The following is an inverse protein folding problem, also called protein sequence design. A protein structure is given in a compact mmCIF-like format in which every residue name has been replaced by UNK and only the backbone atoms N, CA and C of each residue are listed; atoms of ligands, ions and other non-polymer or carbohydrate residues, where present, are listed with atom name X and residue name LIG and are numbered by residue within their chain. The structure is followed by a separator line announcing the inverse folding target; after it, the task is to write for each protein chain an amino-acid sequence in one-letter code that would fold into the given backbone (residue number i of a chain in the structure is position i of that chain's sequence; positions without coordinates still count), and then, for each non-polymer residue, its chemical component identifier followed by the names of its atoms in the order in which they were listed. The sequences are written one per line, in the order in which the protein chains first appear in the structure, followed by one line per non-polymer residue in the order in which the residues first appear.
data_IF_156384190858
#
_entry.id   IF_156384190858
#
_cell.length_a   1.000
_cell.length_b   1.000
_cell.length_c   1.000
_cell.angle_alpha   90.00
_cell.angle_beta   90.00
_cell.angle_gamma   90.00
#
_symmetry.space_group_name_H-M   'P 1'
#
loop_
_entity.id
_entity.type
_entity.pdbx_description
1 polymer ?
#
# COMPACT_ATOMS: atom_id res chain seq x y z
N UNK A 1 -31.41 -23.00 -33.47
CA UNK A 1 -31.41 -22.29 -32.77
C UNK A 1 -31.08 -23.38 -31.35
N UNK A 2 -30.20 -22.58 -30.33
CA UNK A 2 -29.31 -23.51 -29.38
C UNK A 2 -28.17 -23.40 -29.35
N UNK A 3 -27.36 -23.08 -29.17
CA UNK A 3 -25.67 -22.55 -29.13
C UNK A 3 -25.05 -23.73 -28.65
N UNK A 4 -23.96 -24.57 -29.41
CA UNK A 4 -22.65 -25.09 -28.88
C UNK A 4 -21.65 -23.88 -28.38
N UNK A 5 -21.66 -24.62 -27.19
CA UNK A 5 -20.32 -24.01 -26.61
C UNK A 5 -19.55 -25.31 -26.16
N UNK A 6 -18.35 -25.39 -26.61
CA UNK A 6 -17.46 -26.79 -26.37
C UNK A 6 -16.78 -26.35 -24.97
N UNK A 7 -17.39 -27.16 -23.75
CA UNK A 7 -15.84 -27.21 -23.25
C UNK A 7 -15.07 -28.33 -23.67
N UNK A 8 -13.64 -28.01 -23.77
CA UNK A 8 -12.27 -28.61 -23.37
C UNK A 8 -11.16 -27.73 -23.67
N UNK A 9 -10.23 -27.75 -22.95
CA UNK A 9 -8.50 -27.69 -22.90
C UNK A 9 -8.36 -25.98 -23.13
N UNK A 10 -7.82 -25.56 -21.62
CA UNK A 10 -6.51 -24.90 -21.72
C UNK A 10 -5.76 -25.54 -20.84
N UNK A 11 -5.32 -26.52 -20.22
CA UNK A 11 -4.28 -27.08 -19.70
C UNK A 11 -3.09 -26.41 -19.93
N UNK A 12 -2.21 -25.76 -19.67
CA UNK A 12 -1.40 -25.51 -20.04
C UNK A 12 -0.27 -23.95 -19.82
N UNK A 13 -0.09 -23.77 -18.64
CA UNK A 13 1.11 -23.06 -18.05
C UNK A 13 0.95 -23.04 -16.48
N UNK A 14 1.61 -23.59 -15.68
CA UNK A 14 1.56 -23.91 -14.28
C UNK A 14 2.71 -24.55 -14.54
N UNK A 15 4.05 -24.54 -15.02
CA UNK A 15 5.01 -24.93 -14.55
C UNK A 15 6.00 -24.13 -14.31
N UNK A 16 5.82 -23.66 -13.00
CA UNK A 16 7.06 -22.97 -12.41
C UNK A 16 7.45 -23.70 -11.62
N UNK A 17 9.08 -24.08 -11.68
CA UNK A 17 9.95 -25.02 -10.58
C UNK A 17 9.32 -25.21 -9.60
N UNK A 18 9.40 -26.65 -9.51
CA UNK A 18 9.75 -27.11 -8.17
C UNK A 18 11.20 -26.76 -7.49
N UNK A 19 11.97 -25.69 -7.49
CA UNK A 19 13.09 -25.45 -6.92
C UNK A 19 12.40 -25.33 -5.02
N UNK A 20 12.81 -26.42 -4.55
CA UNK A 20 12.91 -26.27 -2.96
C UNK A 20 12.57 -24.92 -2.44
N UNK A 21 10.88 -24.62 -2.41
CA UNK A 21 10.62 -24.37 -0.97
C UNK A 21 11.13 -24.90 0.12
N UNK A 22 12.31 -24.36 0.73
CA UNK A 22 12.42 -24.89 1.90
C UNK A 22 11.30 -24.53 2.87
N UNK A 23 10.74 -25.61 3.55
CA UNK A 23 9.90 -25.29 4.57
C UNK A 23 10.67 -24.44 5.23
N UNK A 24 10.31 -23.54 5.53
CA UNK A 24 10.71 -22.47 6.82
C UNK A 24 10.18 -23.65 8.18
N UNK A 25 11.01 -24.18 9.04
CA UNK A 25 10.23 -24.57 9.81
C UNK A 25 9.84 -23.37 10.28
N UNK A 26 8.33 -23.61 11.32
CA UNK A 26 7.74 -22.47 12.18
C UNK A 26 9.84 -22.64 13.34
N UNK A 27 10.12 -21.09 13.08
CA UNK A 27 11.25 -20.60 13.95
C UNK A 27 10.32 -21.15 15.69
N UNK A 28 11.44 -22.37 16.69
CA UNK A 28 10.98 -22.56 17.71
C UNK A 28 11.64 -21.87 18.46
N UNK A 29 10.81 -20.39 19.16
CA UNK A 29 11.68 -19.63 20.12
C UNK A 29 12.35 -18.13 20.13
N UNK A 30 11.42 -17.57 19.25
CA UNK A 30 11.84 -16.07 19.16
C UNK A 30 10.32 -15.47 20.23
N UNK A 31 10.84 -14.76 21.46
CA UNK A 31 9.53 -14.74 22.44
C UNK A 31 9.22 -13.52 21.85
N UNK A 32 7.71 -13.32 21.91
CA UNK A 32 7.08 -12.49 21.57
C UNK A 32 7.22 -10.90 21.79
N UNK A 33 7.90 -11.00 22.36
CA UNK A 33 8.56 -9.17 23.47
C UNK A 33 9.51 -8.56 21.99
N UNK A 34 10.34 -9.70 21.43
CA UNK A 34 11.35 -9.49 20.56
C UNK A 34 10.43 -8.49 18.90
N UNK A 35 9.33 -9.08 18.52
CA UNK A 35 8.83 -8.86 17.83
C UNK A 35 7.71 -7.26 17.84
N UNK A 36 6.90 -7.20 19.32
CA UNK A 36 6.83 -6.08 19.56
C UNK A 36 7.54 -4.74 19.58
N UNK A 37 8.89 -5.17 19.63
CA UNK A 37 9.91 -4.14 19.74
C UNK A 37 10.18 -3.81 18.46
N UNK A 38 10.40 -4.62 17.43
CA UNK A 38 10.28 -4.35 16.33
C UNK A 38 9.26 -3.18 15.30
N UNK A 39 8.16 -4.09 16.11
CA UNK A 39 6.65 -3.15 15.35
C UNK A 39 6.51 -1.69 15.65
N UNK A 40 7.01 -1.74 17.43
CA UNK A 40 7.30 -0.12 18.15
C UNK A 40 8.39 0.38 17.28
N UNK A 41 9.84 -0.18 17.05
CA UNK A 41 10.67 0.88 15.93
C UNK A 41 9.79 1.45 14.95
N UNK A 42 9.46 0.39 14.44
CA UNK A 42 8.44 1.16 12.63
C UNK A 42 7.72 2.18 12.83
N UNK A 43 6.52 1.77 13.85
CA UNK A 43 5.52 2.89 14.35
C UNK A 43 6.16 4.44 14.72
N UNK A 44 7.19 3.79 15.68
CA UNK A 44 7.90 5.02 16.16
C UNK A 44 8.74 5.90 15.08
N UNK A 45 9.69 5.11 13.58
CA UNK A 45 9.98 5.97 12.53
C UNK A 45 9.06 6.31 11.85
N UNK A 46 7.62 6.26 11.60
CA UNK A 46 6.46 6.77 10.70
C UNK A 46 6.00 8.01 11.27
N UNK A 47 5.89 7.74 12.65
CA UNK A 47 5.38 9.01 13.38
C UNK A 47 6.64 10.22 13.53
N UNK A 48 7.72 9.86 12.99
CA UNK A 48 8.43 11.28 13.36
C UNK A 48 8.06 12.41 12.13
N UNK A 49 8.25 13.36 12.83
CA UNK A 49 8.46 14.69 12.10
C UNK A 49 9.72 14.98 11.18
N UNK A 50 10.58 14.37 11.29
CA UNK A 50 11.88 14.77 11.29
C UNK A 50 11.97 14.13 9.61
N UNK A 51 12.91 15.56 8.75
CA UNK A 51 13.00 15.39 7.51
C UNK A 51 13.47 14.02 6.78
N UNK A 52 13.63 13.28 7.58
CA UNK A 52 14.52 11.56 7.43
C UNK A 52 13.19 10.58 7.45
N UNK A 53 11.49 11.17 8.04
CA UNK A 53 10.75 9.95 8.46
C UNK A 53 10.41 9.10 7.35
N UNK A 54 10.74 8.99 6.72
CA UNK A 54 9.93 8.00 5.66
C UNK A 54 11.24 7.46 5.03
N UNK A 55 12.82 7.70 5.01
CA UNK A 55 13.55 7.20 4.98
C UNK A 55 14.15 6.13 5.89
N UNK A 56 13.90 6.54 7.53
CA UNK A 56 14.13 5.90 8.78
C UNK A 56 13.16 4.74 8.97
N UNK A 57 11.85 5.33 8.63
CA UNK A 57 10.87 4.04 8.17
C UNK A 57 10.85 2.77 7.67
N UNK A 58 11.44 3.33 6.08
CA UNK A 58 11.90 2.00 5.21
C UNK A 58 13.75 1.17 5.81
N UNK A 59 13.84 1.66 6.14
CA UNK A 59 14.94 1.33 7.03
C UNK A 59 14.67 0.14 8.58
N UNK A 60 13.66 0.28 8.98
CA UNK A 60 13.19 -0.04 10.13
C UNK A 60 12.35 -0.88 10.10
N UNK A 61 11.83 -1.12 8.55
CA UNK A 61 10.99 -2.53 8.09
C UNK A 61 11.98 -3.17 7.37
N UNK A 62 13.03 -2.86 6.69
CA UNK A 62 14.17 -3.69 6.42
C UNK A 62 14.64 -4.50 7.61
N UNK A 63 15.18 -3.71 8.43
CA UNK A 63 15.94 -3.97 9.77
C UNK A 63 15.21 -4.85 10.71
N UNK A 64 13.86 -5.47 10.35
CA UNK A 64 12.88 -6.06 11.02
C UNK A 64 12.41 -7.07 10.21
N UNK A 65 12.96 -7.32 9.35
CA UNK A 65 12.06 -8.14 7.81
C UNK A 65 11.85 -9.28 7.71
N UNK A 66 13.19 -10.02 8.53
CA UNK A 66 13.35 -11.53 8.77
C UNK A 66 12.12 -11.87 9.74
N UNK A 67 12.20 -11.10 10.79
CA UNK A 67 11.13 -10.99 11.95
C UNK A 67 9.43 -10.95 11.38
N UNK A 68 9.02 -10.10 10.89
CA UNK A 68 7.52 -9.47 9.58
C UNK A 68 7.65 -11.02 8.67
N UNK A 69 8.45 -11.75 8.11
CA UNK A 69 8.41 -12.72 7.16
C UNK A 69 7.54 -14.00 7.89
N UNK A 70 8.34 -14.18 9.37
CA UNK A 70 8.45 -15.09 10.44
C UNK A 70 6.95 -15.14 10.73
N UNK A 71 6.40 -13.90 11.15
CA UNK A 71 4.83 -14.05 11.40
C UNK A 71 3.27 -13.98 10.38
N UNK A 72 4.11 -14.43 9.37
CA UNK A 72 3.25 -14.47 7.94
C UNK A 72 3.05 -16.37 7.91
N UNK A 73 4.19 -17.01 9.05
CA UNK A 73 3.93 -18.25 9.22
C UNK A 73 2.97 -18.95 9.85
N UNK A 74 1.66 -18.84 9.48
CA UNK A 74 0.49 -19.37 10.29
C UNK A 74 0.43 -21.00 9.71
N UNK A 75 0.06 -22.08 11.70
CA UNK A 75 -0.12 -23.20 10.87
C UNK A 75 -1.42 -23.79 10.62
N UNK A 76 -2.08 -24.33 10.06
CA UNK A 76 -3.29 -24.75 9.58
C UNK A 76 -4.13 -25.20 10.72
N UNK A 77 -3.82 -25.55 11.66
CA UNK A 77 -5.22 -25.87 12.70
C UNK A 77 -5.61 -24.18 13.30
N UNK A 78 -4.34 -22.96 13.06
CA UNK A 78 -4.85 -21.40 13.41
C UNK A 78 -5.90 -21.34 12.07
N UNK A 79 -5.92 -21.44 10.74
CA UNK A 79 -6.23 -21.19 9.65
C UNK A 79 -7.82 -22.11 9.82
N UNK A 80 -8.16 -22.94 9.99
CA UNK A 80 -9.10 -23.31 10.12
C UNK A 80 -9.76 -23.43 11.53
N UNK A 81 -9.35 -22.79 12.83
CA UNK A 81 -9.68 -22.58 13.47
C UNK A 81 -11.27 -20.99 13.69
N UNK A 82 -11.55 -20.68 12.52
CA UNK A 82 -12.81 -19.84 12.40
C UNK A 82 -13.00 -19.03 13.36
N UNK A 83 -13.76 -18.46 13.79
CA UNK A 83 -13.99 -16.57 14.34
C UNK A 83 -13.37 -16.79 15.92
N UNK A 84 -12.76 -17.47 16.07
CA UNK A 84 -12.14 -17.89 17.53
C UNK A 84 -11.20 -16.24 17.36
N UNK A 85 -10.95 -15.84 18.98
CA UNK A 85 -10.23 -14.84 19.67
C UNK A 85 -8.80 -15.23 18.70
N UNK A 86 -8.18 -15.84 19.16
CA UNK A 86 -6.70 -16.70 18.50
C UNK A 86 -6.29 -16.73 17.42
N UNK A 87 -7.22 -17.41 16.47
CA UNK A 87 -7.53 -17.18 14.83
C UNK A 87 -6.83 -15.78 14.73
N UNK A 88 -8.23 -14.91 14.99
CA UNK A 88 -8.80 -13.41 14.49
C UNK A 88 -7.58 -12.67 14.58
N UNK A 89 -6.86 -13.02 16.14
CA UNK A 89 -5.73 -12.36 16.54
C UNK A 89 -4.28 -12.77 15.66
N UNK A 90 -4.15 -13.79 15.26
CA UNK A 90 -3.03 -14.17 14.40
C UNK A 90 -3.15 -13.76 12.81
N UNK A 91 -4.39 -14.04 12.21
CA UNK A 91 -4.38 -13.41 11.02
C UNK A 91 -3.92 -12.12 11.17
N UNK A 92 -4.57 -11.69 11.76
CA UNK A 92 -4.59 -9.89 11.91
C UNK A 92 -2.88 -9.70 12.19
N UNK A 93 -2.36 -10.40 13.06
CA UNK A 93 -1.20 -9.57 12.95
C UNK A 93 0.29 -10.02 11.67
N UNK A 94 -0.57 -11.16 10.96
CA UNK A 94 0.08 -11.79 9.95
C UNK A 94 -0.07 -10.91 8.96
N UNK A 95 -1.58 -10.27 8.79
CA UNK A 95 -1.48 -9.58 7.50
C UNK A 95 -0.64 -8.06 7.95
N UNK A 96 -1.18 -7.92 8.92
CA UNK A 96 -0.09 -6.18 9.12
C UNK A 96 1.45 -6.44 9.01
N UNK A 97 1.68 -7.37 9.44
CA UNK A 97 3.21 -7.74 9.06
C UNK A 97 3.61 -7.63 7.61
N UNK A 98 2.31 -8.50 6.92
CA UNK A 98 2.88 -8.41 5.16
C UNK A 98 2.41 -7.18 4.59
N UNK A 99 1.75 -6.49 5.24
CA UNK A 99 1.13 -4.75 4.69
C UNK A 99 2.57 -3.68 4.80
N UNK A 100 3.05 -4.15 6.47
CA UNK A 100 4.56 -3.58 6.35
C UNK A 100 5.33 -4.08 5.38
N UNK A 101 5.77 -5.44 5.11
CA UNK A 101 6.65 -5.34 4.24
C UNK A 101 6.28 -5.30 2.95
N UNK A 102 5.32 -5.29 2.45
CA UNK A 102 4.34 -4.26 1.22
C UNK A 102 5.05 -3.13 1.06
N UNK A 103 5.16 -2.03 1.99
CA UNK A 103 5.92 -0.42 1.69
C UNK A 103 7.67 -0.74 1.60
N UNK A 104 8.23 -2.13 1.29
CA UNK A 104 9.61 -2.27 1.05
C UNK A 104 9.61 -2.18 -0.42
N UNK A 105 10.39 -1.26 -0.99
CA UNK A 105 10.41 -1.16 -2.61
C UNK A 105 11.42 -2.15 -3.20
N UNK A 106 11.97 -3.27 -2.83
CA UNK A 106 12.74 -4.28 -3.26
C UNK A 106 12.60 -5.54 -2.52
N UNK A 107 11.16 -5.96 -2.29
CA UNK A 107 11.07 -7.42 -1.20
C UNK A 107 12.20 -8.42 -2.28
N UNK A 108 12.41 -9.23 -1.02
CA UNK A 108 13.61 -10.61 -1.47
C UNK A 108 12.68 -11.58 -1.91
N UNK A 109 12.82 -13.13 -2.43
CA UNK A 109 11.91 -13.84 -2.41
C UNK A 109 10.91 -14.30 -1.46
N UNK A 110 11.67 -14.41 -0.23
CA UNK A 110 10.69 -14.38 1.34
C UNK A 110 9.98 -13.42 1.40
N UNK A 111 9.97 -12.12 1.57
CA UNK A 111 9.06 -11.04 1.61
C UNK A 111 8.32 -11.08 0.36
N UNK A 112 8.40 -10.80 -0.45
CA UNK A 112 7.66 -11.43 -1.42
C UNK A 112 6.57 -12.33 -1.34
N UNK A 113 7.05 -13.35 -0.82
CA UNK A 113 6.10 -14.96 -0.56
C UNK A 113 5.01 -14.17 0.51
N UNK A 114 5.53 -13.58 1.45
CA UNK A 114 5.10 -13.00 2.67
C UNK A 114 4.09 -12.16 2.48
N UNK A 115 4.24 -11.11 1.60
CA UNK A 115 3.11 -10.15 1.21
C UNK A 115 2.12 -10.69 0.40
N UNK A 116 2.13 -11.74 -0.08
CA UNK A 116 1.36 -12.44 -1.22
C UNK A 116 0.26 -13.13 -0.33
N UNK A 117 0.99 -13.86 0.78
CA UNK A 117 0.40 -14.89 2.12
C UNK A 117 -0.15 -14.05 2.83
N UNK A 118 -0.16 -12.79 3.12
CA UNK A 118 -1.06 -11.61 3.84
C UNK A 118 -2.35 -11.47 2.94
N UNK A 119 -2.09 -11.23 1.36
CA UNK A 119 -3.31 -11.20 0.92
C UNK A 119 -4.68 -12.17 1.14
N UNK A 120 -4.18 -13.30 1.03
CA UNK A 120 -4.53 -14.67 1.06
C UNK A 120 -5.39 -14.71 2.32
N UNK A 121 -4.53 -14.70 3.48
CA UNK A 121 -4.86 -14.04 4.62
C UNK A 121 -5.95 -13.32 5.06
N UNK A 122 -6.05 -11.86 4.40
CA UNK A 122 -6.88 -10.87 4.45
C UNK A 122 -8.19 -11.77 3.31
N UNK A 123 -8.18 -12.33 2.61
CA UNK A 123 -9.27 -12.94 2.02
C UNK A 123 -10.09 -13.76 2.89
N UNK A 124 -9.72 -14.95 3.18
CA UNK A 124 -10.27 -15.92 4.78
C UNK A 124 -10.69 -15.14 5.61
N UNK A 125 -9.99 -13.63 5.93
CA UNK A 125 -10.75 -12.95 7.10
C UNK A 125 -11.55 -12.46 6.72
N UNK A 126 -12.12 -12.29 5.47
CA UNK A 126 -13.11 -11.48 4.95
C UNK A 126 -14.20 -12.17 4.92
N UNK A 127 -13.90 -13.87 4.61
CA UNK A 127 -14.96 -14.55 4.41
C UNK A 127 -15.34 -15.33 6.03
N UNK A 128 -13.99 -15.44 7.00
CA UNK A 128 -14.80 -15.47 8.37
C UNK A 128 -15.77 -14.29 9.21
N UNK A 129 -14.89 -13.19 8.69
CA UNK A 129 -16.03 -12.20 9.11
C UNK A 129 -16.83 -11.25 8.84
N UNK A 130 -17.33 -11.48 7.21
CA UNK A 130 -17.60 -10.53 6.37
C UNK A 130 -19.52 -10.89 6.65
N UNK A 131 -19.99 -11.57 7.25
CA UNK A 131 -21.20 -11.88 7.89
C UNK A 131 -21.68 -11.53 9.45
N UNK A 132 -20.37 -11.18 9.67
CA UNK A 132 -20.41 -10.67 11.52
C UNK A 132 -20.91 -9.61 11.69
N UNK A 133 -21.88 -9.07 12.36
CA UNK A 133 -22.22 -7.76 13.00
C UNK A 133 -22.48 -7.41 14.20
N UNK A 134 -22.18 -6.77 14.88
CA UNK A 134 -20.51 -6.06 14.78
C UNK A 134 -19.66 -7.33 14.32
N UNK A 135 -18.40 -6.22 13.22
CA UNK A 135 -17.13 -7.22 13.04
C UNK A 135 -16.43 -7.03 14.32
N UNK A 136 -15.81 -7.98 14.60
CA UNK A 136 -14.86 -7.55 15.58
C UNK A 136 -13.72 -7.12 15.18
N UNK A 137 -13.00 -6.53 16.00
CA UNK A 137 -11.89 -5.34 15.61
C UNK A 137 -10.56 -5.72 14.62
N UNK A 138 -10.64 -6.90 15.01
CA UNK A 138 -9.27 -8.24 14.14
C UNK A 138 -10.30 -7.88 13.08
N UNK A 139 -11.01 -8.22 12.52
CA UNK A 139 -11.92 -8.16 11.19
C UNK A 139 -11.53 -6.92 10.85
N UNK A 140 -12.01 -5.80 11.08
CA UNK A 140 -12.09 -4.34 10.61
C UNK A 140 -10.34 -3.97 10.76
N UNK A 141 -9.46 -4.23 11.27
CA UNK A 141 -7.99 -3.92 11.19
C UNK A 141 -7.30 -4.52 10.11
N UNK A 142 -7.71 -5.96 9.37
CA UNK A 142 -7.43 -6.75 8.65
C UNK A 142 -8.07 -6.01 7.23
N UNK A 143 -9.04 -5.73 7.41
CA UNK A 143 -10.08 -5.07 6.24
C UNK A 143 -9.55 -4.39 5.73
N UNK A 144 -8.77 -2.94 6.38
CA UNK A 144 -7.91 -2.07 6.21
C UNK A 144 -6.60 -2.24 5.61
N UNK A 145 -5.92 -2.92 6.37
CA UNK A 145 -4.76 -3.35 5.48
C UNK A 145 -4.38 -4.54 4.76
N UNK A 146 -5.46 -5.30 4.54
CA UNK A 146 -5.88 -6.28 3.60
C UNK A 146 -6.12 -5.51 1.97
N UNK A 147 -7.13 -4.32 2.10
CA UNK A 147 -7.17 -3.69 1.04
C UNK A 147 -6.31 -2.80 0.45
N UNK A 148 -5.45 -2.82 1.23
CA UNK A 148 -4.51 -1.84 1.22
C UNK A 148 -3.09 -2.51 0.71
N UNK A 149 -2.83 -3.64 1.09
CA UNK A 149 -1.58 -4.51 0.62
C UNK A 149 -1.14 -4.29 -0.85
N UNK A 150 -2.10 -4.95 -1.69
CA UNK A 150 -1.63 -4.47 -3.36
C UNK A 150 -0.80 -3.57 -3.69
N UNK A 151 -2.11 -2.55 -3.14
CA UNK A 151 -1.92 -0.73 -3.62
C UNK A 151 -0.41 -0.19 -3.19
N UNK A 152 -0.23 -0.77 -2.14
CA UNK A 152 1.61 -0.59 -0.90
C UNK A 152 2.34 -1.16 -1.85
N UNK A 153 2.29 -2.16 -2.33
CA UNK A 153 3.27 -3.25 -3.05
C UNK A 153 3.55 -2.48 -4.34
N UNK A 154 2.35 -2.04 -5.40
CA UNK A 154 2.67 -1.03 -6.82
C UNK A 154 2.94 0.24 -6.28
N UNK A 155 2.84 0.68 -5.28
CA UNK A 155 3.43 2.22 -5.00
C UNK A 155 4.62 1.88 -4.87
N UNK A 156 5.60 1.26 -3.66
CA UNK A 156 6.89 0.86 -3.57
C UNK A 156 7.17 0.20 -4.91
N UNK A 157 6.70 -0.55 -5.48
CA UNK A 157 7.43 -1.07 -6.52
C UNK A 157 7.63 0.03 -7.65
N UNK A 158 6.81 0.86 -8.06
CA UNK A 158 7.04 2.25 -8.19
C UNK A 158 8.31 3.28 -7.61
N UNK A 159 8.36 2.84 -7.05
CA UNK A 159 9.77 3.90 -5.53
C UNK A 159 10.79 2.67 -6.23
N UNK A 160 10.84 1.96 -6.14
CA UNK A 160 11.98 0.69 -6.48
C UNK A 160 12.35 1.06 -8.12
N UNK A 161 11.31 1.24 -8.99
CA UNK A 161 11.71 1.23 -10.68
C UNK A 161 12.44 2.75 -11.04
N UNK A 162 11.82 3.32 -9.73
CA UNK A 162 11.87 5.29 -10.59
C UNK A 162 14.13 5.62 -10.22
N UNK A 163 14.52 4.33 -8.95
CA UNK A 163 15.67 4.40 -9.32
C UNK A 163 16.68 3.72 -10.64
N UNK A 164 16.01 3.52 -11.17
CA UNK A 164 16.37 2.64 -12.34
C UNK A 164 16.96 3.27 -13.85
N UNK A 165 17.93 3.37 -13.91
CA UNK A 165 18.87 4.13 -15.42
C UNK A 165 17.82 4.33 -16.55
N UNK A 166 17.37 5.19 -17.05
CA UNK A 166 16.72 5.00 -18.60
C UNK A 166 15.31 4.59 -18.23
N UNK A 167 14.42 4.78 -17.36
CA UNK A 167 13.25 4.48 -17.20
C UNK A 167 12.31 5.37 -18.13
N UNK A 168 11.39 4.44 -18.33
CA UNK A 168 10.45 4.58 -19.89
C UNK A 168 9.27 5.00 -19.19
N UNK A 169 8.94 6.21 -19.88
CA UNK A 169 7.63 6.45 -19.63
C UNK A 169 5.98 5.83 -19.91
N UNK A 170 5.68 4.28 -20.44
CA UNK A 170 5.53 3.81 -20.56
C UNK A 170 5.29 2.30 -19.71
N UNK A 171 6.53 2.59 -18.93
CA UNK A 171 6.62 1.54 -17.86
C UNK A 171 5.95 2.43 -17.04
N UNK A 172 6.47 3.42 -16.34
CA UNK A 172 6.06 4.63 -15.43
C UNK A 172 4.46 5.00 -15.88
N UNK A 173 3.76 4.83 -16.17
CA UNK A 173 2.14 5.19 -16.64
C UNK A 173 1.46 3.91 -16.36
N UNK A 174 2.09 2.44 -17.16
CA UNK A 174 1.51 1.05 -16.40
C UNK A 174 1.55 0.58 -15.05
N UNK A 175 2.46 1.43 -14.46
CA UNK A 175 2.26 1.01 -12.96
C UNK A 175 1.31 2.37 -12.29
N UNK A 176 1.51 3.30 -12.63
CA UNK A 176 0.13 4.44 -12.24
C UNK A 176 -0.58 4.18 -12.50
N UNK A 177 -1.30 3.25 -13.68
CA UNK A 177 -2.97 2.61 -14.07
C UNK A 177 -2.74 1.61 -13.13
N UNK A 178 -1.95 0.67 -12.93
CA UNK A 178 -1.92 -0.39 -11.85
C UNK A 178 -2.53 0.06 -11.00
N UNK A 179 -1.68 1.34 -9.98
CA UNK A 179 -1.78 1.63 -8.70
C UNK A 179 -3.42 2.44 -9.07
N UNK A 180 -3.75 2.70 -9.79
CA UNK A 180 -5.12 3.68 -9.68
C UNK A 180 -6.48 2.05 -9.62
N UNK A 181 -5.90 1.27 -10.50
CA UNK A 181 -6.55 0.12 -10.56
C UNK A 181 -7.20 -0.67 -9.25
N UNK A 182 -6.17 -0.12 -8.36
CA UNK A 182 -5.68 -1.22 -7.55
C UNK A 182 -6.89 -0.10 -5.92
N UNK A 183 -6.82 0.92 -5.69
CA UNK A 183 -7.45 1.67 -5.46
C UNK A 183 -9.19 1.09 -4.73
N UNK A 184 -9.67 0.90 -3.61
CA UNK A 184 -10.93 1.28 -3.39
C UNK A 184 -11.42 1.97 -3.97
N UNK A 185 -12.69 2.13 -4.25
CA UNK A 185 -13.66 2.88 -4.58
C UNK A 185 -14.08 3.82 -3.13
N UNK A 186 -14.22 5.29 -3.36
CA UNK A 186 -14.86 6.03 -2.34
C UNK A 186 -15.70 5.38 -1.66
N UNK A 187 -16.93 4.85 -2.38
CA UNK A 187 -17.81 4.48 -2.14
C UNK A 187 -17.87 3.59 -0.97
N UNK A 188 -16.80 2.47 -1.26
CA UNK A 188 -16.53 1.21 -0.30
C UNK A 188 -15.67 1.99 0.76
N UNK A 189 -14.75 3.21 0.74
CA UNK A 189 -14.38 3.77 1.63
C UNK A 189 -15.41 4.28 2.86
N UNK A 190 -17.05 5.29 2.35
CA UNK A 190 -17.64 5.70 3.21
C UNK A 190 -18.70 4.70 3.45
N UNK A 191 -18.96 3.35 2.75
CA UNK A 191 -20.20 3.12 3.50
C UNK A 191 -19.67 2.27 4.74
N UNK A 192 -18.34 1.98 5.06
CA UNK A 192 -17.70 1.12 6.38
C UNK A 192 -17.29 2.48 7.62
N UNK A 193 -18.48 2.99 8.26
CA UNK A 193 -18.24 3.90 9.19
C UNK A 193 -17.10 3.88 9.96
N UNK A 194 -17.18 2.26 10.70
CA UNK A 194 -16.02 1.84 11.24
C UNK A 194 -14.56 1.80 11.40
N UNK A 195 -14.50 1.79 9.66
CA UNK A 195 -12.74 1.79 9.23
C UNK A 195 -12.52 3.05 8.17
N UNK A 196 -13.71 3.82 8.12
CA UNK A 196 -13.99 5.16 6.93
C UNK A 196 -12.13 5.91 7.53
N UNK A 197 -12.38 6.00 8.62
CA UNK A 197 -11.04 7.03 9.37
C UNK A 197 -9.81 6.49 8.86
N UNK A 198 -9.74 5.14 9.27
CA UNK A 198 -8.04 4.59 8.83
C UNK A 198 -7.97 4.41 7.52
N UNK A 199 -9.38 4.21 6.80
CA UNK A 199 -8.72 3.85 5.17
C UNK A 199 -8.93 5.38 4.78
N UNK A 200 -9.28 6.31 4.70
CA UNK A 200 -9.18 7.74 4.72
C UNK A 200 -7.28 7.90 4.51
N UNK A 201 -7.39 7.70 6.36
CA UNK A 201 -5.79 8.21 6.59
C UNK A 201 -4.49 6.87 5.25
N UNK A 202 -4.63 5.93 5.02
CA UNK A 202 -4.00 5.02 4.26
C UNK A 202 -4.17 5.49 2.91
N UNK A 203 -5.12 6.25 2.43
CA UNK A 203 -5.14 7.11 1.41
C UNK A 203 -4.37 8.35 1.20
N UNK A 204 -4.27 9.39 1.88
CA UNK A 204 -3.20 10.05 2.38
C UNK A 204 -1.66 9.74 2.44
N UNK A 205 -1.33 8.34 3.09
CA UNK A 205 0.25 8.07 3.13
C UNK A 205 0.21 7.84 1.92
N UNK A 206 -0.40 6.93 1.06
CA UNK A 206 0.15 6.75 -0.01
C UNK A 206 0.24 7.45 -1.09
N UNK A 207 -0.37 9.04 -0.93
CA UNK A 207 -0.16 9.73 -1.55
C UNK A 207 1.08 10.61 -1.36
N UNK A 208 1.38 10.31 -0.12
CA UNK A 208 2.78 10.58 0.36
C UNK A 208 3.80 10.06 -0.47
N UNK A 209 4.10 8.75 0.06
CA UNK A 209 4.92 8.07 -0.58
C UNK A 209 4.40 8.07 -2.65
N UNK A 210 3.89 8.62 -3.20
CA UNK A 210 3.78 8.74 -4.45
C UNK A 210 4.46 9.93 -4.72
N UNK A 211 3.96 11.27 -4.04
CA UNK A 211 4.63 12.58 -3.64
C UNK A 211 6.29 12.76 -3.69
N UNK A 212 6.84 11.53 -2.62
CA UNK A 212 7.66 10.96 -2.94
C UNK A 212 8.93 10.67 -3.86
N UNK A 213 7.99 9.54 -4.61
CA UNK A 213 8.29 9.02 -6.04
C UNK A 213 8.53 9.87 -7.16
N UNK A 214 7.75 11.04 -7.19
CA UNK A 214 7.67 12.05 -8.01
C UNK A 214 9.02 12.57 -8.75
N UNK A 215 9.91 13.40 -8.19
CA UNK A 215 11.06 13.63 -8.47
C UNK A 215 11.97 13.08 -8.85
N UNK A 216 11.97 11.41 -8.43
CA UNK A 216 12.73 10.59 -8.29
C UNK A 216 12.72 10.47 -9.89
N UNK A 217 11.23 9.92 -10.50
CA UNK A 217 11.10 9.40 -11.54
C UNK A 217 10.95 10.43 -12.37
N UNK A 218 11.34 11.90 -12.17
CA UNK A 218 10.93 12.98 -13.10
C UNK A 218 12.49 12.86 -13.90
N UNK A 219 13.52 12.87 -12.59
CA UNK A 219 14.89 12.52 -13.09
C UNK A 219 15.21 11.75 -14.09
N UNK A 220 14.71 10.55 -13.91
CA UNK A 220 14.59 9.00 -14.25
C UNK A 220 14.26 9.19 -15.73
N UNK A 221 13.61 9.70 -16.07
CA UNK A 221 12.34 9.93 -17.20
C UNK A 221 13.10 10.98 -18.18
N UNK A 222 13.76 11.95 -18.13
CA UNK A 222 14.33 12.50 -18.77
C UNK A 222 13.47 13.97 -19.36
N UNK A 223 14.03 15.29 -19.73
CA UNK A 223 12.86 16.46 -19.73
C UNK A 223 12.11 16.17 -20.69
N UNK A 224 12.54 15.61 -21.64
CA UNK A 224 11.28 15.76 -22.91
C UNK A 224 10.21 15.10 -22.29
N UNK A 225 10.03 14.32 -21.35
CA UNK A 225 8.74 13.17 -20.66
C UNK A 225 8.51 13.74 -19.43
N UNK A 226 8.80 15.28 -18.72
CA UNK A 226 8.48 15.36 -17.25
C UNK A 226 6.68 15.79 -17.74
N UNK A 227 6.08 16.60 -18.68
CA UNK A 227 5.04 17.53 -18.86
C UNK A 227 4.61 16.19 -18.97
N UNK A 228 4.47 14.89 -19.90
CA UNK A 228 3.59 13.42 -19.99
C UNK A 228 3.27 12.91 -19.00
N UNK A 229 4.45 12.81 -17.80
CA UNK A 229 4.52 12.47 -17.03
C UNK A 229 3.78 13.27 -15.17
N UNK A 230 3.66 14.15 -15.79
CA UNK A 230 2.97 15.22 -15.17
C UNK A 230 1.58 15.38 -15.24
N UNK A 231 0.95 14.83 -16.12
CA UNK A 231 0.00 14.75 -16.30
C UNK A 231 -1.11 13.32 -15.84
N UNK A 232 -0.25 12.55 -16.19
CA UNK A 232 -0.42 10.90 -15.70
C UNK A 232 -0.50 11.07 -13.85
N UNK A 233 0.63 11.23 -13.32
CA UNK A 233 0.24 11.37 -12.04
C UNK A 233 -0.80 12.31 -11.03
N UNK A 234 -0.72 13.28 -12.05
CA UNK A 234 -1.95 13.92 -11.21
C UNK A 234 -2.83 13.42 -11.19
N UNK A 235 -3.94 13.17 -12.07
CA UNK A 235 -4.66 11.73 -12.07
C UNK A 235 -4.66 11.34 -10.81
N UNK A 236 -4.09 10.13 -11.08
CA UNK A 236 -4.09 9.20 -9.64
C UNK A 236 -3.73 9.95 -8.39
N UNK A 237 -3.19 11.25 -8.18
CA UNK A 237 -2.59 11.96 -6.86
C UNK A 237 -4.33 12.73 -6.25
N UNK A 238 -4.97 12.78 -7.57
CA UNK A 238 -6.31 13.55 -7.17
C UNK A 238 -7.30 12.14 -6.78
N UNK A 239 -7.48 11.40 -7.36
CA UNK A 239 -8.25 10.39 -6.69
C UNK A 239 -7.87 10.05 -5.12
N UNK A 240 -6.39 9.70 -5.27
CA UNK A 240 -5.98 9.71 -3.69
C UNK A 240 -6.70 10.96 -2.89
N UNK A 241 -6.54 11.92 -3.20
CA UNK A 241 -6.63 13.30 -2.57
C UNK A 241 -8.46 13.21 -2.00
N UNK A 242 -9.65 12.37 -3.32
CA UNK A 242 -10.45 12.61 -2.76
C UNK A 242 -10.56 11.25 -1.41
N UNK A 243 -10.16 9.94 -1.87
CA UNK A 243 -10.20 9.14 -1.00
C UNK A 243 -10.14 9.40 0.27
N UNK A 244 -8.79 10.13 0.60
CA UNK A 244 -8.04 10.72 2.30
C UNK A 244 -9.11 11.61 2.52
N UNK A 245 -9.99 12.42 2.03
CA UNK A 245 -11.06 12.74 2.98
C UNK A 245 -10.23 14.25 3.57
N UNK A 246 -9.08 14.34 3.09
CA UNK A 246 -8.56 15.25 3.25
C UNK A 246 -9.54 17.18 3.09
N UNK A 247 -9.63 17.51 4.07
CA UNK A 247 -10.24 18.73 3.91
C UNK A 247 -9.85 19.95 2.96
N UNK A 248 -10.61 20.05 1.77
CA UNK A 248 -9.76 21.50 0.80
C UNK A 248 -9.90 22.60 1.43
N UNK A 249 -10.57 22.88 2.89
CA UNK A 249 -10.44 23.68 3.37
C UNK A 249 -10.34 23.97 4.53
N UNK A 250 -9.02 24.53 4.91
CA UNK A 250 -8.14 24.32 6.45
C UNK A 250 -8.80 25.70 7.31
N UNK A 251 -9.51 26.59 6.84
CA UNK A 251 -10.31 27.44 7.79
C UNK A 251 -9.91 28.73 7.38
N UNK A 252 -8.62 28.92 6.46
CA UNK A 252 -8.01 30.26 5.95
C UNK A 252 -9.40 30.58 4.80
N UNK A 253 -9.67 32.08 4.96
CA UNK A 253 -10.60 32.86 3.98
C UNK A 253 -10.54 32.24 2.55
N UNK A 254 -9.21 32.48 2.00
CA UNK A 254 -8.90 32.39 0.79
C UNK A 254 -9.39 30.77 0.15
N UNK A 255 -8.21 29.85 0.82
CA UNK A 255 -8.34 28.37 0.80
C UNK A 255 -9.81 27.90 0.82
N UNK A 256 -10.62 28.18 1.46
CA UNK A 256 -12.02 27.70 1.73
C UNK A 256 -12.95 28.15 0.33
N UNK A 257 -12.79 29.61 0.15
CA UNK A 257 -13.16 29.79 -1.10
C UNK A 257 -12.75 29.08 -2.42
N UNK A 258 -11.92 28.82 -2.35
CA UNK A 258 -11.04 27.72 -3.24
C UNK A 258 -11.47 26.44 -3.37
N UNK A 259 -11.99 25.98 -2.28
CA UNK A 259 -12.56 25.07 -2.00
C UNK A 259 -14.08 24.82 -2.17
N UNK A 260 -14.71 25.79 -2.37
CA UNK A 260 -16.01 26.41 -2.87
C UNK A 260 -16.15 26.26 -3.82
N UNK A 261 -14.94 26.66 -4.74
CA UNK A 261 -15.03 26.66 -6.17
C UNK A 261 -14.99 25.21 -6.98
N UNK A 262 -14.06 24.50 -6.43
CA UNK A 262 -13.83 23.46 -6.61
C UNK A 262 -15.07 22.57 -6.83
N UNK A 263 -15.60 22.46 -5.25
CA UNK A 263 -16.95 21.58 -5.68
C UNK A 263 -17.67 22.11 -6.53
N UNK A 264 -17.72 22.95 -6.56
CA UNK A 264 -18.79 23.26 -8.36
C UNK A 264 -18.58 23.46 -9.56
N UNK A 265 -16.95 22.71 -9.49
CA UNK A 265 -16.51 22.98 -10.84
C UNK A 265 -15.14 21.81 -10.66
N UNK A 266 -15.88 20.03 -10.60
CA UNK A 266 -14.71 19.19 -9.59
C UNK A 266 -14.19 18.69 -10.75
N UNK A 267 -13.87 19.10 -11.97
CA UNK A 267 -13.07 18.84 -13.09
C UNK A 267 -12.46 20.27 -13.94
N UNK A 268 -12.77 21.43 -13.52
CA UNK A 268 -12.10 22.54 -13.88
C UNK A 268 -10.14 22.25 -13.64
N UNK A 269 -9.96 23.18 -14.43
CA UNK A 269 -8.17 22.78 -14.33
C UNK A 269 -7.94 23.36 -12.67
N UNK A 270 -8.63 24.63 -12.73
CA UNK A 270 -8.36 25.06 -11.45
C UNK A 270 -8.54 24.11 -9.78
N UNK A 271 -9.49 23.06 -10.05
CA UNK A 271 -9.51 22.60 -8.91
C UNK A 271 -8.35 21.61 -8.78
N UNK A 272 -7.87 21.20 -9.86
CA UNK A 272 -7.08 19.88 -9.62
C UNK A 272 -5.71 20.44 -9.53
N UNK A 273 -5.76 21.78 -9.78
CA UNK A 273 -4.34 22.06 -9.15
C UNK A 273 -4.15 22.82 -7.87
N UNK A 274 -5.58 22.89 -7.37
CA UNK A 274 -5.35 22.88 -5.90
C UNK A 274 -5.53 22.24 -5.08
N UNK A 275 -5.91 20.75 -5.60
CA UNK A 275 -5.96 19.83 -5.25
C UNK A 275 -4.77 19.26 -4.92
N UNK A 276 -3.95 18.92 -5.78
CA UNK A 276 -2.91 18.64 -6.05
C UNK A 276 -1.71 19.80 -4.82
N UNK A 277 -1.71 21.29 -4.71
CA UNK A 277 -0.90 21.68 -4.01
C UNK A 277 -1.26 21.68 -2.92
N UNK A 278 -2.81 20.83 -2.47
CA UNK A 278 -3.33 20.72 -0.33
C UNK A 278 -2.80 19.56 -0.50
N UNK A 279 -2.43 18.37 -1.32
CA UNK A 279 -1.57 17.28 -0.95
C UNK A 279 -0.31 17.11 -1.03
N UNK A 280 0.34 18.34 -1.56
CA UNK A 280 1.79 18.35 -1.60
C UNK A 280 2.12 19.21 -0.17
N UNK A 281 1.88 20.00 0.53
CA UNK A 281 1.29 20.94 1.47
C UNK A 281 1.61 19.67 2.59
N UNK A 282 0.10 18.84 2.72
CA UNK A 282 0.35 17.43 3.93
C UNK A 282 1.39 16.97 3.26
N UNK A 283 2.65 16.18 2.31
CA UNK A 283 3.20 15.26 1.75
C UNK A 283 4.53 16.26 1.65
N UNK A 284 5.52 16.64 3.14
CA UNK A 284 6.93 16.89 2.82
C UNK A 284 7.29 16.29 2.11
N UNK A 285 8.43 16.68 1.07
CA UNK A 285 9.49 16.08 0.56
C UNK A 285 10.64 15.83 1.34
N UNK A 286 10.53 14.42 1.19
CA UNK A 286 12.46 14.18 1.50
C UNK A 286 12.64 12.92 0.51
N UNK A 287 13.59 13.58 -0.25
CA UNK A 287 13.87 13.42 -1.73
C UNK A 287 15.55 12.84 -1.67
N UNK A 288 16.23 13.59 -0.66
CA UNK A 288 17.77 13.35 -0.77
C UNK A 288 18.27 12.27 0.21
N UNK A 289 17.88 12.09 1.04
CA UNK A 289 18.20 11.36 2.21
C UNK A 289 17.20 9.97 1.58
N UNK A 290 15.99 9.85 1.17
CA UNK A 290 15.35 8.85 0.33
C UNK A 290 16.20 8.42 -0.78
N UNK A 291 16.65 9.14 -1.90
CA UNK A 291 17.27 8.13 -2.94
C UNK A 291 18.70 7.64 -2.51
N UNK A 292 19.33 7.87 -1.51
CA UNK A 292 20.62 7.24 -0.76
C UNK A 292 19.63 5.69 0.34
N UNK A 293 18.59 5.92 1.00
CA UNK A 293 18.27 4.55 1.55
C UNK A 293 18.00 3.85 0.29
N UNK A 294 17.17 4.54 -0.66
CA UNK A 294 16.87 3.52 -1.93
C UNK A 294 18.30 2.74 -2.20
N UNK A 295 19.34 3.16 -2.44
CA UNK A 295 20.05 2.97 -2.95
C UNK A 295 21.16 1.30 -1.90
N UNK A 296 20.47 1.66 -0.65
CA UNK A 296 21.16 0.79 0.53
C UNK A 296 19.91 0.03 0.69
N UNK A 297 18.94 -0.29 -0.04
CA UNK A 297 18.14 -1.33 0.46
C UNK A 297 17.87 -1.88 -1.25
N UNK A 298 18.35 -1.99 -2.27
CA UNK A 298 18.95 -2.60 -3.13
C UNK A 298 19.68 -3.83 -3.38
#
# INVERSE_FOLDING_TARGET
MIKRILMTASAALMAISCATLAQAEPVEGQSGTDYQASISAIETARMSEAETAYADYLLAIDAASSDLVAMTVISEDVLTGGDSPETLGTMKDAVSASALLADLPYPDEAEAAAIARGLEYSEVMEEICGELDPAPTECEAVRVKGVYIKSRQLLSDLLGVSMEDGLDLTTVKAKLSDIEESLPSIIDVLQDENTADVMQESAAERACTLQRAVPIISNSIGEDNIAAFETSYRDLYIELFDLSGLPLCDGDEYSCRAAERCARAMNAGDCIAFKVERMEAWCPADTETLEETLVSLK
#
